data_IF_033468619420
#
_entry.id   IF_033468619420
#
_cell.length_a   1.000
_cell.length_b   1.000
_cell.length_c   1.000
_cell.angle_alpha   90.00
_cell.angle_beta   90.00
_cell.angle_gamma   90.00
#
_symmetry.space_group_name_H-M   'P 1'
#
loop_
_entity.id
_entity.type
_entity.pdbx_description
1 polymer ?
#
# COMPACT_ATOMS: atom_id res chain seq x y z
N UNK A 1 49.57 33.45 17.46
CA UNK A 1 49.51 31.65 17.83
C UNK A 1 48.37 31.69 18.59
N UNK A 2 47.78 31.77 19.17
CA UNK A 2 46.53 31.85 19.90
C UNK A 2 45.01 31.93 19.10
N UNK A 3 45.26 32.91 18.33
CA UNK A 3 43.91 33.60 17.34
C UNK A 3 43.69 33.16 16.26
N UNK A 4 44.82 32.56 15.72
CA UNK A 4 44.83 31.25 14.58
C UNK A 4 43.97 29.86 14.73
N UNK A 5 44.20 29.68 16.03
CA UNK A 5 44.08 28.11 16.60
C UNK A 5 42.37 28.42 16.84
N UNK A 6 41.84 29.31 17.74
CA UNK A 6 40.44 30.20 17.61
C UNK A 6 39.50 29.94 16.79
N UNK A 7 40.22 30.16 15.15
CA UNK A 7 39.37 30.87 14.38
C UNK A 7 38.92 29.11 13.84
N UNK A 8 40.48 28.56 13.46
CA UNK A 8 39.96 27.11 12.79
C UNK A 8 39.25 26.12 13.73
N UNK A 9 39.38 26.21 14.87
CA UNK A 9 37.84 25.07 15.84
C UNK A 9 36.52 25.82 15.66
N UNK A 10 36.87 27.25 15.46
CA UNK A 10 35.14 27.63 15.02
C UNK A 10 34.73 27.49 13.58
N UNK A 11 35.64 27.44 12.41
CA UNK A 11 35.32 27.01 11.11
C UNK A 11 35.24 25.75 11.15
N UNK A 12 35.72 24.58 12.09
CA UNK A 12 34.98 22.96 11.77
C UNK A 12 33.89 22.90 12.56
N UNK A 13 33.53 23.59 13.69
CA UNK A 13 32.39 23.31 14.11
C UNK A 13 31.32 24.12 13.10
N UNK A 14 31.40 25.07 12.29
CA UNK A 14 30.13 25.50 11.66
C UNK A 14 30.29 24.43 10.49
N UNK A 15 31.62 24.03 9.66
CA UNK A 15 31.31 22.96 8.70
C UNK A 15 30.32 22.00 9.67
N UNK A 16 30.83 21.32 10.22
CA UNK A 16 29.91 19.74 10.69
C UNK A 16 28.55 20.85 11.18
N UNK A 17 28.42 21.48 11.76
CA UNK A 17 26.68 22.47 11.90
C UNK A 17 26.12 21.91 10.32
N UNK A 18 26.56 22.36 9.34
CA UNK A 18 26.31 22.80 8.15
C UNK A 18 26.17 21.39 7.40
N UNK A 19 26.91 20.54 7.72
CA UNK A 19 26.63 18.95 7.02
C UNK A 19 25.94 18.81 8.17
N UNK A 20 25.56 18.62 9.46
CA UNK A 20 24.03 18.13 10.31
C UNK A 20 23.36 18.77 9.65
N UNK A 21 22.90 20.16 9.32
CA UNK A 21 21.82 20.72 8.51
C UNK A 21 21.21 20.64 7.08
N UNK A 22 22.18 19.89 6.31
CA UNK A 22 21.95 19.54 5.05
C UNK A 22 21.15 17.91 5.20
N UNK A 23 21.59 17.27 5.83
CA UNK A 23 21.63 15.98 6.36
C UNK A 23 20.53 15.94 6.60
N UNK A 24 20.13 16.02 7.69
CA UNK A 24 18.47 16.48 8.55
C UNK A 24 17.46 17.11 7.56
N UNK A 25 18.02 18.17 6.68
CA UNK A 25 16.97 18.87 5.69
C UNK A 25 16.73 17.83 4.03
N UNK A 26 17.85 17.17 4.24
CA UNK A 26 17.49 15.90 3.00
C UNK A 26 16.62 14.81 3.83
N UNK A 27 16.39 14.77 4.64
CA UNK A 27 16.01 13.36 5.13
C UNK A 27 14.65 13.93 5.56
N UNK A 28 14.43 14.76 6.46
CA UNK A 28 13.13 15.44 6.44
C UNK A 28 12.22 15.90 5.58
N UNK A 29 12.52 16.27 4.16
CA UNK A 29 12.01 16.70 2.52
C UNK A 29 12.22 14.64 1.99
N UNK A 30 12.51 13.77 2.17
CA UNK A 30 12.45 12.80 1.64
C UNK A 30 11.04 11.92 2.97
N UNK A 31 11.10 12.15 4.03
CA UNK A 31 9.73 12.31 5.01
C UNK A 31 8.25 12.75 4.50
N UNK A 32 8.36 13.75 3.93
CA UNK A 32 7.60 14.78 3.67
C UNK A 32 6.85 14.28 2.56
N UNK A 33 7.33 13.65 1.53
CA UNK A 33 7.40 13.56 0.41
C UNK A 33 6.11 12.02 0.20
N UNK A 34 6.66 11.02 1.32
CA UNK A 34 6.14 9.42 1.42
C UNK A 34 4.29 9.97 1.95
N UNK A 35 4.05 10.75 2.30
CA UNK A 35 2.71 10.86 3.26
C UNK A 35 1.71 11.02 2.30
N UNK A 36 2.18 12.27 1.62
CA UNK A 36 1.25 12.66 0.46
C UNK A 36 1.35 11.23 -0.76
N UNK A 37 2.18 10.73 -1.28
CA UNK A 37 1.59 9.58 -2.17
C UNK A 37 0.81 8.45 -1.37
N UNK A 38 1.04 8.21 -0.39
CA UNK A 38 0.30 7.16 0.04
C UNK A 38 -0.92 6.98 0.39
N UNK A 39 -1.55 8.65 1.16
CA UNK A 39 -3.07 8.49 0.68
C UNK A 39 -3.47 8.71 -0.58
N UNK A 40 -2.59 9.38 -1.63
CA UNK A 40 -3.54 9.27 -3.26
C UNK A 40 -3.26 7.53 -3.35
N UNK A 41 -2.35 6.84 -3.19
CA UNK A 41 -2.93 5.87 -3.53
C UNK A 41 -3.63 4.97 -2.84
N UNK A 42 -4.24 5.31 -1.61
CA UNK A 42 -4.99 4.14 -0.79
C UNK A 42 -6.82 4.71 -1.11
N UNK A 43 -6.65 6.05 -2.19
CA UNK A 43 -7.66 6.52 -2.74
C UNK A 43 -8.17 5.64 -4.12
N UNK A 44 -7.30 5.08 -4.37
CA UNK A 44 -7.12 4.60 -6.33
C UNK A 44 -7.34 3.19 -5.72
N UNK A 45 -7.13 2.10 -4.75
CA UNK A 45 -7.15 0.73 -4.68
C UNK A 45 -8.65 0.81 -3.90
N UNK A 46 -9.27 1.41 -3.28
CA UNK A 46 -10.76 1.21 -3.09
C UNK A 46 -12.20 1.46 -4.29
N UNK A 47 -11.73 2.13 -5.11
CA UNK A 47 -12.34 2.02 -6.65
C UNK A 47 -12.04 1.15 -6.94
N UNK A 48 -10.84 0.83 -7.68
CA UNK A 48 -10.52 -0.63 -8.58
C UNK A 48 -11.56 -1.70 -7.48
N UNK A 49 -11.32 -2.07 -6.12
CA UNK A 49 -12.03 -3.18 -5.72
C UNK A 49 -13.28 -3.43 -5.95
N UNK A 50 -13.73 -2.47 -5.89
CA UNK A 50 -15.52 -2.24 -5.13
C UNK A 50 -15.86 -2.13 -6.56
N UNK A 51 -15.33 -1.76 -7.90
CA UNK A 51 -16.01 -1.68 -9.42
C UNK A 51 -15.59 -3.60 -9.62
N UNK A 52 -14.56 -4.28 -9.45
CA UNK A 52 -14.11 -5.28 -9.50
C UNK A 52 -14.91 -6.66 -9.47
N UNK A 53 -15.75 -5.76 -7.66
CA UNK A 53 -16.29 -7.04 -7.12
C UNK A 53 -18.03 -6.78 -7.96
N UNK A 54 -18.73 -5.75 -8.34
CA UNK A 54 -19.67 -5.73 -9.40
C UNK A 54 -19.70 -6.37 -10.54
N UNK A 55 -18.60 -6.64 -11.14
CA UNK A 55 -18.36 -7.09 -12.20
C UNK A 55 -18.11 -8.10 -12.30
N UNK A 56 -17.18 -9.20 -11.15
CA UNK A 56 -17.34 -10.76 -11.30
C UNK A 56 -18.74 -11.34 -10.58
N UNK A 57 -18.78 -12.11 -12.06
CA UNK A 57 -20.17 -12.93 -11.16
C UNK A 57 -19.51 -14.54 -11.60
N UNK A 58 -19.84 -15.49 -10.42
CA UNK A 58 -19.27 -16.78 -10.36
C UNK A 58 -20.84 -17.38 -10.64
N UNK A 59 -20.21 -18.53 -11.42
CA UNK A 59 -20.96 -19.49 -11.82
C UNK A 59 -21.27 -20.42 -10.68
N UNK A 60 -22.27 -21.02 -10.59
CA UNK A 60 -22.74 -22.24 -9.63
C UNK A 60 -22.37 -23.37 -9.64
N UNK A 61 -21.96 -24.30 -9.41
CA UNK A 61 -21.39 -25.06 -9.86
C UNK A 61 -22.38 -26.49 -9.57
N UNK A 62 -23.61 -26.26 -9.11
CA UNK A 62 -24.42 -26.71 -8.72
C UNK A 62 -25.97 -26.80 -9.67
N UNK A 63 -26.11 -25.58 -10.25
CA UNK A 63 -27.07 -25.34 -10.93
C UNK A 63 -26.74 -24.38 -11.86
N UNK A 64 -25.65 -23.85 -12.09
CA UNK A 64 -24.83 -23.75 -13.43
C UNK A 64 -25.26 -21.70 -13.56
N UNK A 65 -26.06 -21.11 -12.50
CA UNK A 65 -26.42 -20.17 -12.44
C UNK A 65 -25.62 -18.73 -12.67
N UNK A 66 -25.50 -18.19 -13.06
CA UNK A 66 -24.60 -16.59 -12.78
C UNK A 66 -25.01 -16.00 -11.76
N UNK A 67 -24.48 -15.51 -10.78
CA UNK A 67 -24.60 -14.80 -9.59
C UNK A 67 -23.36 -14.08 -9.60
N UNK A 68 -23.91 -12.68 -8.86
CA UNK A 68 -22.52 -11.94 -8.10
C UNK A 68 -22.26 -12.60 -6.75
N UNK A 69 -20.38 -12.18 -7.06
CA UNK A 69 -19.72 -12.72 -5.79
C UNK A 69 -20.54 -12.01 -4.25
N UNK A 70 -20.98 -10.99 -4.46
CA UNK A 70 -21.56 -10.53 -2.96
C UNK A 70 -22.90 -10.94 -2.51
N UNK A 71 -23.10 -12.64 -2.84
CA UNK A 71 -24.05 -13.46 -2.49
C UNK A 71 -23.46 -14.58 -1.92
N UNK A 72 -23.38 -14.77 -0.55
CA UNK A 72 -22.90 -15.77 0.32
C UNK A 72 -23.53 -17.30 0.16
N UNK A 73 -24.69 -17.50 -0.67
CA UNK A 73 -25.74 -18.93 -1.12
C UNK A 73 -26.02 -18.25 -2.86
N UNK A 74 -26.07 -18.70 -3.49
CA UNK A 74 -26.40 -19.16 -5.06
C UNK A 74 -28.24 -18.62 -4.80
N UNK A 75 -28.56 -17.65 -5.50
CA UNK A 75 -30.19 -17.67 -5.32
C UNK A 75 -30.96 -18.59 -5.76
N UNK A 76 -30.56 -19.22 -6.99
CA UNK A 76 -31.11 -20.38 -7.62
C UNK A 76 -31.74 -21.59 -6.66
N UNK A 77 -30.44 -22.36 -6.27
CA UNK A 77 -30.40 -23.81 -5.56
C UNK A 77 -29.93 -23.51 -4.11
N UNK A 78 -29.97 -22.35 -3.33
CA UNK A 78 -29.66 -21.65 -1.99
C UNK A 78 -28.45 -23.06 -1.72
N UNK A 79 -27.10 -23.01 -2.71
CA UNK A 79 -25.83 -23.68 -2.13
C UNK A 79 -24.95 -22.31 -1.30
N UNK A 80 -24.48 -23.09 0.03
CA UNK A 80 -23.55 -22.25 0.50
C UNK A 80 -22.28 -21.88 -0.15
N UNK A 81 -21.97 -21.52 -1.07
CA UNK A 81 -20.57 -21.17 -1.94
C UNK A 81 -19.44 -20.76 -1.09
N UNK A 82 -19.37 -20.98 0.32
CA UNK A 82 -18.27 -20.35 0.85
C UNK A 82 -17.26 -21.93 0.81
N UNK A 83 -17.65 -22.51 0.48
CA UNK A 83 -16.84 -24.14 0.54
C UNK A 83 -16.11 -24.11 -1.32
N UNK A 84 -15.26 -23.74 -1.91
CA UNK A 84 -14.79 -23.46 -3.20
C UNK A 84 -14.11 -25.24 -2.68
N UNK A 85 -14.91 -25.99 -2.72
CA UNK A 85 -14.09 -27.49 -3.21
C UNK A 85 -13.40 -27.61 -3.97
N UNK A 86 -12.38 -27.46 -4.24
CA UNK A 86 -11.04 -27.62 -5.48
C UNK A 86 -11.29 -29.36 -5.58
N UNK A 87 -11.81 -29.43 -6.94
CA UNK A 87 -11.98 -30.70 -7.48
C UNK A 87 -10.74 -31.23 -7.17
N UNK A 88 -10.86 -32.50 -6.85
CA UNK A 88 -9.53 -33.57 -6.35
C UNK A 88 -8.92 -34.18 -7.88
N UNK A 89 -7.88 -33.33 -8.31
CA UNK A 89 -7.11 -34.25 -9.22
C UNK A 89 -7.91 -35.81 -9.37
N UNK A 90 -7.88 -36.57 -10.47
CA UNK A 90 -7.90 -37.67 -10.52
C UNK A 90 -6.69 -38.25 -11.10
N UNK A 91 -6.26 -39.91 -10.62
CA UNK A 91 -5.17 -40.44 -11.08
C UNK A 91 -5.73 -41.58 -12.08
#
# INVERSE_FOLDING_TARGET
MSGEIALQIIGVFFGIFALIVVVVLHFTRGMAKDRNISEIKKKQIDVVDKHFNEMVRIECPYCQTLYPIDKISCPTCGADTKKIQFPKMPD
#
